data_IF_557636836508
#
_entry.id   IF_557636836508
#
_cell.length_a   1.000
_cell.length_b   1.000
_cell.length_c   1.000
_cell.angle_alpha   90.00
_cell.angle_beta   90.00
_cell.angle_gamma   90.00
#
_symmetry.space_group_name_H-M   'P 1'
#
loop_
_entity.id
_entity.type
_entity.pdbx_description
1 polymer ?
#
# COMPACT_ATOMS: atom_id res chain seq x y z
N UNK A 1 -66.26 13.38 2.99
CA UNK A 1 -65.43 14.12 2.41
C UNK A 1 -64.64 13.43 3.33
N UNK A 2 -63.31 12.60 3.73
CA UNK A 2 -62.66 12.29 4.66
C UNK A 2 -61.03 12.50 3.43
N UNK A 3 -59.98 14.13 4.62
CA UNK A 3 -58.92 13.66 3.79
C UNK A 3 -58.26 12.87 4.55
N UNK A 4 -57.39 12.65 3.51
CA UNK A 4 -56.36 11.23 4.59
C UNK A 4 -55.44 11.93 5.01
N UNK A 5 -55.56 10.80 6.29
CA UNK A 5 -54.67 11.57 7.49
C UNK A 5 -52.67 11.85 6.93
N UNK A 6 -52.27 10.60 5.91
CA UNK A 6 -51.36 11.05 5.05
C UNK A 6 -51.25 12.86 4.56
N UNK A 7 -52.21 12.93 3.80
CA UNK A 7 -52.38 14.76 3.35
C UNK A 7 -51.65 15.63 4.15
N UNK A 8 -52.22 15.43 5.59
CA UNK A 8 -52.01 16.18 6.78
C UNK A 8 -50.18 16.13 7.31
N UNK A 9 -50.11 15.05 7.06
CA UNK A 9 -48.66 14.30 7.14
C UNK A 9 -47.51 15.28 6.57
N UNK A 10 -48.20 14.92 5.06
CA UNK A 10 -46.79 15.73 3.84
C UNK A 10 -47.27 17.18 4.39
N UNK A 11 -48.09 17.75 4.57
CA UNK A 11 -48.07 18.81 4.98
C UNK A 11 -47.27 19.10 6.18
N UNK A 12 -47.28 19.03 7.45
CA UNK A 12 -46.79 19.02 8.52
C UNK A 12 -44.89 18.98 8.11
N UNK A 13 -44.43 17.49 7.12
CA UNK A 13 -42.98 17.64 6.62
C UNK A 13 -42.62 18.89 5.98
N UNK A 14 -43.52 19.21 5.02
CA UNK A 14 -43.28 20.63 3.81
C UNK A 14 -43.05 21.62 4.76
N UNK A 15 -43.97 21.98 6.01
CA UNK A 15 -43.46 23.41 6.99
C UNK A 15 -42.17 22.98 8.22
N UNK A 16 -42.17 21.78 7.96
CA UNK A 16 -40.46 21.51 9.04
C UNK A 16 -39.38 21.14 7.94
N UNK A 17 -39.44 21.31 6.94
CA UNK A 17 -38.36 21.42 5.91
C UNK A 17 -37.57 22.77 5.78
N UNK A 18 -38.53 23.86 5.47
CA UNK A 18 -38.41 24.88 5.00
C UNK A 18 -38.05 26.19 7.02
N UNK A 19 -37.36 25.29 7.73
CA UNK A 19 -36.65 26.27 8.97
C UNK A 19 -35.21 25.14 9.31
N UNK A 20 -34.95 24.25 8.30
CA UNK A 20 -33.81 23.72 8.58
C UNK A 20 -32.80 24.85 8.36
N UNK A 21 -31.89 24.92 9.39
CA UNK A 21 -30.34 26.11 9.46
C UNK A 21 -29.64 25.13 8.35
N UNK A 22 -29.09 25.97 7.15
CA UNK A 22 -27.72 25.65 6.18
C UNK A 22 -26.68 24.79 6.88
N UNK A 23 -26.97 25.18 8.20
CA UNK A 23 -25.53 24.15 9.12
C UNK A 23 -25.91 22.87 8.64
N UNK A 24 -26.99 22.39 8.69
CA UNK A 24 -27.09 20.90 8.82
C UNK A 24 -26.55 20.46 7.14
N UNK A 25 -27.05 21.04 6.19
CA UNK A 25 -25.93 20.97 4.63
C UNK A 25 -24.71 20.64 4.45
N UNK A 26 -23.85 22.06 5.54
CA UNK A 26 -22.46 21.99 5.34
C UNK A 26 -21.68 20.80 6.02
N UNK A 27 -22.67 20.62 7.08
CA UNK A 27 -21.79 19.37 7.55
C UNK A 27 -21.59 17.82 7.06
N UNK A 28 -22.54 17.70 6.12
CA UNK A 28 -22.67 16.67 5.82
C UNK A 28 -21.71 16.89 3.92
N UNK A 29 -21.71 17.80 3.49
CA UNK A 29 -21.18 17.92 2.50
C UNK A 29 -19.84 17.54 2.47
N UNK A 30 -19.02 18.50 3.77
CA UNK A 30 -17.57 18.27 4.32
C UNK A 30 -17.30 16.98 4.64
N UNK A 31 -18.29 16.12 5.35
CA UNK A 31 -18.08 15.15 5.53
C UNK A 31 -17.91 13.72 4.39
N UNK A 32 -18.82 14.17 3.18
CA UNK A 32 -18.80 13.26 2.02
C UNK A 32 -17.39 13.63 1.48
N UNK A 33 -17.08 15.20 1.08
CA UNK A 33 -15.59 15.03 0.54
C UNK A 33 -14.24 15.04 1.13
N UNK A 34 -14.35 14.85 2.74
CA UNK A 34 -13.13 13.48 3.09
C UNK A 34 -13.33 12.67 2.46
N UNK A 35 -14.01 11.34 2.81
CA UNK A 35 -14.16 10.01 2.34
C UNK A 35 -14.16 10.10 0.85
N UNK A 36 -14.22 11.16 0.15
CA UNK A 36 -14.33 10.89 -1.14
C UNK A 36 -12.37 10.84 -1.74
N UNK A 37 -11.95 12.09 -1.18
CA UNK A 37 -10.51 12.32 -1.21
C UNK A 37 -10.04 11.18 -0.47
N UNK A 38 -9.94 10.79 0.65
CA UNK A 38 -9.38 9.51 1.34
C UNK A 38 -9.91 8.34 0.02
N UNK A 39 -10.68 7.86 -0.21
CA UNK A 39 -10.68 6.46 -1.13
C UNK A 39 -9.91 7.13 -2.76
N UNK A 40 -9.83 8.33 -3.24
CA UNK A 40 -9.36 8.72 -4.11
C UNK A 40 -7.79 8.19 -3.98
N UNK A 41 -7.44 9.11 -2.62
CA UNK A 41 -5.83 9.00 -2.22
C UNK A 41 -5.66 7.42 -2.25
N UNK A 42 -6.41 6.55 -1.52
CA UNK A 42 -6.55 5.05 -1.48
C UNK A 42 -6.19 4.39 -2.93
N UNK A 43 -6.57 4.58 -4.15
CA UNK A 43 -6.93 4.30 -4.92
C UNK A 43 -5.69 4.82 -6.00
N UNK A 44 -5.36 5.99 -5.44
CA UNK A 44 -4.23 6.56 -6.17
C UNK A 44 -2.94 6.07 -5.42
N UNK A 45 -3.17 5.68 -4.97
CA UNK A 45 -1.87 4.82 -4.01
C UNK A 45 -1.95 3.80 -4.31
N UNK A 46 -2.93 2.53 -5.17
CA UNK A 46 -2.99 1.10 -5.42
C UNK A 46 -2.34 1.19 -6.88
N UNK A 47 -1.99 2.07 -7.68
CA UNK A 47 -1.35 2.30 -8.71
C UNK A 47 0.41 2.71 -8.69
N UNK A 48 0.44 2.77 -7.28
CA UNK A 48 2.31 3.04 -7.09
C UNK A 48 2.57 1.92 -6.84
N UNK A 49 4.05 1.35 -7.98
CA UNK A 49 4.26 0.48 -7.04
C UNK A 49 5.48 0.87 -5.67
N UNK A 50 5.49 0.02 -4.94
CA UNK A 50 5.96 0.31 -3.45
C UNK A 50 7.33 -0.11 -3.41
N UNK A 51 8.11 -0.26 -4.28
CA UNK A 51 9.68 -1.00 -4.71
C UNK A 51 10.33 -0.81 -4.42
N UNK A 52 11.70 -1.50 -3.74
CA UNK A 52 13.03 -1.06 -2.94
C UNK A 52 13.95 -2.17 -4.27
N UNK A 53 14.97 -1.65 -4.56
CA UNK A 53 15.68 -2.43 -5.11
C UNK A 53 17.13 -2.12 -3.94
N UNK A 54 17.48 -3.23 -4.05
CA UNK A 54 18.47 -3.88 -2.64
C UNK A 54 19.72 -4.37 -3.20
N UNK A 55 21.17 -4.16 -3.15
CA UNK A 55 22.40 -4.88 -3.90
C UNK A 55 23.37 -4.76 -2.97
N UNK A 56 24.34 -5.23 -3.17
CA UNK A 56 25.59 -6.10 -2.34
C UNK A 56 24.93 -6.49 -1.06
N UNK A 57 24.14 -7.76 -1.69
CA UNK A 57 24.04 -9.17 -0.48
C UNK A 57 24.96 -10.03 -0.66
N UNK A 58 25.37 -10.20 0.29
CA UNK A 58 26.35 -11.26 0.88
C UNK A 58 25.64 -12.46 0.26
N UNK A 59 26.31 -14.05 -0.54
CA UNK A 59 25.58 -15.26 -0.85
C UNK A 59 24.95 -15.96 0.10
N UNK A 60 25.50 -15.70 1.70
CA UNK A 60 24.93 -15.94 2.71
C UNK A 60 23.50 -15.73 3.28
N UNK A 61 22.83 -14.77 2.22
CA UNK A 61 21.44 -14.33 2.91
C UNK A 61 20.53 -14.29 1.43
N UNK A 62 19.48 -15.13 2.37
CA UNK A 62 18.19 -15.77 1.20
C UNK A 62 17.24 -14.64 1.57
N UNK A 63 16.10 -15.12 0.38
CA UNK A 63 14.78 -14.27 0.24
C UNK A 63 14.17 -14.57 1.30
N UNK A 64 13.99 -15.28 1.92
CA UNK A 64 13.69 -14.74 3.43
C UNK A 64 14.07 -14.31 4.51
N UNK A 65 15.11 -14.37 4.78
CA UNK A 65 16.53 -12.86 5.48
C UNK A 65 15.72 -11.97 5.26
N UNK A 66 15.96 -11.89 3.76
CA UNK A 66 15.34 -10.42 3.68
C UNK A 66 13.81 -9.93 3.85
N UNK A 67 12.97 -10.83 3.85
CA UNK A 67 12.10 -10.43 3.79
C UNK A 67 11.67 -10.43 5.28
N UNK A 68 12.22 -11.02 6.49
CA UNK A 68 12.06 -10.70 7.72
C UNK A 68 12.52 -9.91 7.61
N UNK A 69 14.06 -9.29 7.80
CA UNK A 69 14.42 -7.77 7.90
C UNK A 69 13.57 -6.64 7.46
N UNK A 70 12.86 -6.82 5.96
CA UNK A 70 12.18 -5.13 5.61
C UNK A 70 11.02 -5.64 6.02
N UNK A 71 10.68 -7.05 6.54
CA UNK A 71 9.64 -6.44 7.19
C UNK A 71 8.95 -5.53 8.30
N UNK A 72 9.77 -5.52 9.33
CA UNK A 72 10.41 -4.54 10.11
C UNK A 72 9.93 -3.08 10.19
N UNK A 73 10.22 -2.67 8.46
CA UNK A 73 9.72 -1.38 7.89
C UNK A 73 8.50 -1.00 7.75
N UNK A 74 8.05 -2.36 7.31
CA UNK A 74 6.51 -2.27 6.88
C UNK A 74 6.08 -3.80 6.38
N UNK A 75 4.84 -4.13 5.61
CA UNK A 75 4.50 -4.97 5.14
C UNK A 75 4.66 -5.91 3.59
N UNK A 76 6.08 -6.30 3.66
CA UNK A 76 6.39 -6.58 2.45
C UNK A 76 5.45 -7.73 1.84
N UNK A 77 4.78 -7.14 0.30
CA UNK A 77 4.37 -7.97 -0.46
C UNK A 77 4.85 -8.65 -1.20
N UNK A 78 6.03 -8.69 -2.01
CA UNK A 78 6.75 -9.22 -2.63
C UNK A 78 8.02 -9.10 -2.59
N UNK A 79 8.86 -10.44 -2.40
CA UNK A 79 10.35 -10.27 -2.58
C UNK A 79 10.80 -11.27 -4.09
N UNK A 80 11.66 -10.71 -4.08
CA UNK A 80 12.30 -11.29 -6.02
C UNK A 80 13.98 -11.16 -5.65
N UNK A 81 14.28 -12.62 -5.16
CA UNK A 81 16.18 -12.66 -5.07
C UNK A 81 16.29 -13.82 -6.70
N UNK A 82 16.73 -12.91 -7.38
CA UNK A 82 17.35 -14.19 -8.64
C UNK A 82 18.28 -14.78 -8.31
N UNK A 83 18.35 -16.44 -8.44
CA UNK A 83 19.36 -17.26 -8.15
C UNK A 83 19.75 -17.26 -9.63
N UNK A 84 21.42 -17.97 -9.03
CA UNK A 84 21.72 -17.95 -10.43
C UNK A 84 22.01 -19.95 -10.76
N UNK A 85 21.58 -20.46 -11.81
CA UNK A 85 21.63 -22.04 -12.07
C UNK A 85 22.56 -22.48 -12.57
N UNK A 86 23.74 -22.07 -12.06
CA UNK A 86 24.67 -22.79 -12.49
C UNK A 86 25.92 -22.99 -10.84
N UNK A 87 25.60 -21.91 -10.16
CA UNK A 87 26.44 -21.93 -9.27
C UNK A 87 25.33 -21.67 -8.12
N UNK A 88 24.32 -21.91 -8.39
CA UNK A 88 23.34 -22.63 -7.16
C UNK A 88 22.96 -20.87 -5.85
N UNK A 89 23.73 -19.64 -6.30
CA UNK A 89 24.03 -18.89 -5.38
C UNK A 89 22.90 -17.69 -6.14
N UNK A 90 22.43 -16.44 -4.86
CA UNK A 90 22.02 -15.14 -5.98
C UNK A 90 22.75 -14.74 -5.89
N UNK A 91 22.34 -13.53 -7.21
CA UNK A 91 22.96 -12.45 -8.24
C UNK A 91 23.85 -11.29 -7.02
N UNK A 92 23.35 -11.56 -5.80
CA UNK A 92 23.81 -10.51 -4.74
C UNK A 92 22.79 -9.15 -4.94
N UNK A 93 21.64 -9.58 -5.41
CA UNK A 93 20.76 -8.20 -5.73
C UNK A 93 19.05 -8.57 -5.66
N UNK A 94 18.17 -7.93 -5.20
CA UNK A 94 16.81 -8.43 -4.52
C UNK A 94 16.17 -6.99 -5.02
N UNK A 95 14.86 -7.52 -5.54
CA UNK A 95 13.89 -6.53 -5.12
C UNK A 95 12.53 -6.76 -4.37
N UNK A 96 12.32 -5.55 -2.88
CA UNK A 96 11.13 -6.30 -2.70
C UNK A 96 10.45 -4.81 -2.68
N UNK A 97 8.85 -5.36 -2.87
CA UNK A 97 8.01 -4.95 -3.32
C UNK A 97 7.10 -4.44 -1.84
N UNK A 98 6.32 -3.30 -1.06
CA UNK A 98 5.82 -3.33 -0.18
C UNK A 98 4.91 -3.21 -0.62
N UNK A 99 3.42 -3.27 0.37
CA UNK A 99 1.83 -2.81 0.15
C UNK A 99 1.90 -1.12 0.48
N UNK A 100 2.94 -0.35 1.29
CA UNK A 100 2.86 0.59 1.76
C UNK A 100 3.53 1.64 1.41
N UNK A 101 3.56 3.02 1.07
CA UNK A 101 4.69 4.05 0.86
C UNK A 101 5.57 4.43 2.13
N UNK A 102 5.23 4.10 3.26
CA UNK A 102 5.65 4.07 4.56
C UNK A 102 6.62 2.73 4.60
N UNK A 103 6.18 1.81 4.94
CA UNK A 103 7.64 0.99 4.63
C UNK A 103 8.70 1.28 3.09
N UNK A 104 8.13 1.43 2.03
CA UNK A 104 9.26 1.55 1.15
C UNK A 104 10.21 3.30 1.72
N UNK A 105 9.47 4.14 2.09
CA UNK A 105 10.14 5.65 2.43
C UNK A 105 11.10 5.22 4.00
N UNK A 106 10.21 4.38 5.07
CA UNK A 106 11.39 3.90 6.66
C UNK A 106 12.74 2.75 6.13
N UNK A 107 12.37 1.67 4.92
CA UNK A 107 13.77 1.51 4.19
C UNK A 107 14.38 2.31 3.50
N UNK A 108 14.15 3.30 2.69
CA UNK A 108 15.59 4.30 2.40
C UNK A 108 15.79 5.16 2.90
N UNK A 109 15.15 5.31 4.04
CA UNK A 109 15.89 6.40 5.20
C UNK A 109 16.57 5.72 6.43
N UNK A 110 16.84 3.95 6.11
CA UNK A 110 17.19 3.36 7.55
C UNK A 110 18.97 2.82 6.63
N UNK A 111 19.60 4.44 6.03
CA UNK A 111 21.13 4.01 5.41
C UNK A 111 21.75 4.33 7.07
N UNK A 112 22.70 3.15 6.95
CA UNK A 112 23.36 2.23 6.31
C UNK A 112 22.37 0.69 6.72
N UNK A 113 22.20 -0.15 6.13
CA UNK A 113 21.63 -1.25 6.78
C UNK A 113 22.44 -2.18 6.32
N UNK A 114 22.84 -3.27 7.48
CA UNK A 114 23.07 -4.40 8.00
C UNK A 114 22.89 -5.17 7.99
N UNK A 115 23.37 -6.74 7.48
CA UNK A 115 22.75 -7.73 7.67
C UNK A 115 23.66 -8.48 7.86
N UNK A 116 24.00 -9.40 8.55
CA UNK A 116 25.20 -10.79 8.69
C UNK A 116 26.45 -10.07 8.48
N UNK A 117 26.71 -8.82 9.10
CA UNK A 117 27.67 -8.00 8.86
C UNK A 117 28.34 -7.46 7.40
N UNK A 118 27.38 -7.86 6.35
CA UNK A 118 27.17 -7.14 5.35
C UNK A 118 27.05 -5.83 5.32
N UNK A 119 26.86 -4.53 4.75
CA UNK A 119 26.62 -3.60 4.61
C UNK A 119 26.20 -3.57 3.23
N UNK A 120 24.64 -3.64 2.94
CA UNK A 120 23.51 -3.44 1.80
C UNK A 120 22.95 -2.19 1.29
N UNK A 121 23.00 -2.22 0.00
CA UNK A 121 22.16 -0.79 -0.46
C UNK A 121 21.26 -0.85 -0.82
N UNK A 122 20.40 -0.07 -0.30
CA UNK A 122 18.73 0.08 -0.75
C UNK A 122 18.39 1.73 -1.58
N UNK A 123 17.85 1.21 -2.47
CA UNK A 123 17.69 2.31 -3.24
C UNK A 123 16.07 2.14 -3.81
N UNK A 124 15.31 3.61 -4.29
CA UNK A 124 14.28 3.99 -4.51
C UNK A 124 14.01 2.74 -5.97
N UNK A 125 13.24 2.02 -6.44
CA UNK A 125 13.64 1.47 -7.80
C UNK A 125 13.00 2.43 -8.09
N UNK A 126 13.56 2.51 -9.56
CA UNK A 126 13.45 3.82 -10.43
C UNK A 126 12.91 3.41 -11.74
N UNK A 127 12.02 2.06 -11.94
CA UNK A 127 11.51 1.74 -12.81
C UNK A 127 10.50 0.44 -12.43
N UNK A 128 9.16 0.71 -12.42
CA UNK A 128 8.20 -0.55 -11.99
C UNK A 128 8.12 -1.42 -12.93
N UNK A 129 8.78 -2.54 -12.28
CA UNK A 129 9.30 -3.72 -12.90
C UNK A 129 7.77 -4.24 -13.89
N UNK A 130 8.05 -3.87 -15.39
CA UNK A 130 6.64 -4.38 -16.05
C UNK A 130 7.05 -5.97 -16.15
N UNK A 131 6.24 -6.49 -15.03
CA UNK A 131 5.75 -7.68 -14.90
C UNK A 131 6.65 -8.95 -15.58
N UNK A 132 7.66 -9.04 -14.50
CA UNK A 132 8.08 -10.27 -14.74
C UNK A 132 7.45 -11.30 -13.94
N UNK A 133 6.47 -12.07 -14.42
CA UNK A 133 6.13 -12.93 -13.54
C UNK A 133 7.19 -14.12 -12.76
N UNK A 134 7.43 -13.78 -11.70
CA UNK A 134 8.16 -14.80 -10.39
C UNK A 134 7.62 -16.03 -11.05
N UNK A 135 7.90 -16.93 -11.93
CA UNK A 135 7.38 -18.15 -11.82
C UNK A 135 7.61 -18.89 -10.60
N UNK A 136 6.51 -19.41 -9.64
CA UNK A 136 6.15 -20.00 -8.62
C UNK A 136 6.52 -21.39 -8.72
N UNK A 137 8.01 -21.13 -8.21
CA UNK A 137 8.25 -22.40 -8.34
C UNK A 137 9.25 -22.54 -6.66
N UNK A 138 8.89 -22.10 -5.52
CA UNK A 138 8.79 -22.95 -4.09
C UNK A 138 8.25 -23.73 -4.08
N UNK A 139 8.35 -24.82 -4.65
CA UNK A 139 8.53 -26.57 -4.46
C UNK A 139 9.81 -27.01 -4.47
N UNK A 140 10.07 -26.63 -2.89
CA UNK A 140 10.94 -27.26 -2.25
C UNK A 140 11.16 -28.39 -1.24
N UNK A 141 9.79 -29.41 -1.05
CA UNK A 141 10.15 -30.61 0.00
C UNK A 141 11.26 -31.06 0.38
#
# INVERSE_FOLDING_TARGET
MQICHYDLWRAVIRLAASTLPESYKKKKKNQQQQQQQQQRNMAASSKKVFEVFVSKIPWTIASREMREYFGQFGPVKKCLLPFDKETGFHRGFCWVGFSTEEGLNNALQKDPHMLEGAKLQVQRNRRPFAGQRSNKDSEYD
#
